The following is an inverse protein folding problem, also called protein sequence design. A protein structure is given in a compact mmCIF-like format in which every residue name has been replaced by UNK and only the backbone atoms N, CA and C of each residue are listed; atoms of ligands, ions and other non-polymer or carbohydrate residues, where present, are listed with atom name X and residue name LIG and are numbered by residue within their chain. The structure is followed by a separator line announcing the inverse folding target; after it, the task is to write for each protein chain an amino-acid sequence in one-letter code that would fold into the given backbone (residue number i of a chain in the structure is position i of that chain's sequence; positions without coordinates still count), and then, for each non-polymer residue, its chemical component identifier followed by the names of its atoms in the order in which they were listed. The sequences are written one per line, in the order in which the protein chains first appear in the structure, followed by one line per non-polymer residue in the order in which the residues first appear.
data_IF_054576799252
#
_entry.id   IF_054576799252
#
_cell.length_a   1.000
_cell.length_b   1.000
_cell.length_c   1.000
_cell.angle_alpha   90.00
_cell.angle_beta   90.00
_cell.angle_gamma   90.00
#
_symmetry.space_group_name_H-M   'P 1'
#
loop_
_entity.id
_entity.type
_entity.pdbx_description
1 polymer ?
#
# COMPACT_ATOMS: atom_id res chain seq x y z
N UNK A 1 -8.98 1.30 -17.90
CA UNK A 1 -7.80 0.52 -17.75
C UNK A 1 -6.28 1.46 -19.26
N UNK A 2 -4.99 1.75 -18.58
CA UNK A 2 -4.07 2.16 -19.41
C UNK A 2 -3.65 1.48 -19.99
N UNK A 3 -3.09 1.11 -21.05
CA UNK A 3 -1.89 0.01 -21.49
C UNK A 3 -0.80 0.47 -21.87
N UNK A 4 0.05 -0.41 -21.05
CA UNK A 4 1.81 -0.03 -21.04
C UNK A 4 2.15 -1.08 -21.68
N UNK A 5 3.86 -0.75 -22.53
CA UNK A 5 4.35 -1.53 -23.01
C UNK A 5 5.75 -1.33 -22.12
N UNK A 6 6.57 -2.76 -21.89
CA UNK A 6 7.26 -2.82 -21.68
C UNK A 6 8.73 -3.49 -21.91
N UNK A 7 9.69 -3.12 -22.30
CA UNK A 7 10.96 -3.85 -22.69
C UNK A 7 11.94 -5.05 -21.84
N UNK A 8 11.56 -5.79 -22.11
CA UNK A 8 12.07 -6.94 -21.32
C UNK A 8 13.48 -7.66 -21.70
N UNK A 9 14.65 -7.78 -20.73
CA UNK A 9 15.66 -8.57 -21.28
C UNK A 9 15.57 -9.94 -21.67
N UNK A 10 15.42 -10.28 -23.06
CA UNK A 10 15.38 -11.09 -23.91
C UNK A 10 15.09 -12.67 -22.76
N UNK A 11 16.50 -13.03 -22.15
CA UNK A 11 16.64 -13.94 -21.49
C UNK A 11 15.60 -13.74 -20.14
N UNK A 12 14.80 -12.89 -19.55
CA UNK A 12 13.63 -12.96 -18.87
C UNK A 12 12.34 -13.63 -19.56
N UNK A 13 12.23 -12.85 -21.04
CA UNK A 13 10.97 -13.37 -21.34
C UNK A 13 11.03 -14.62 -22.12
N UNK A 14 12.19 -14.96 -22.46
CA UNK A 14 12.13 -16.49 -22.82
C UNK A 14 11.99 -17.56 -21.26
N UNK A 15 12.54 -17.11 -20.58
CA UNK A 15 11.96 -18.02 -19.07
C UNK A 15 10.51 -17.93 -18.43
N UNK A 16 9.72 -16.77 -18.67
CA UNK A 16 8.49 -16.33 -18.94
C UNK A 16 7.30 -17.53 -19.72
N UNK A 17 7.97 -17.71 -20.97
CA UNK A 17 7.38 -18.43 -21.64
C UNK A 17 7.48 -19.79 -21.50
N UNK A 18 8.53 -20.11 -20.22
CA UNK A 18 8.17 -21.30 -19.77
C UNK A 18 6.96 -21.67 -19.21
N UNK A 19 6.56 -20.53 -18.44
CA UNK A 19 4.70 -20.99 -17.83
C UNK A 19 3.76 -20.18 -18.24
N UNK A 20 3.23 -20.47 -19.20
CA UNK A 20 2.46 -20.10 -20.69
C UNK A 20 1.15 -20.01 -19.22
N UNK A 21 1.09 -20.87 -18.09
CA UNK A 21 -0.40 -20.99 -17.50
C UNK A 21 -0.32 -19.50 -16.54
N UNK A 22 1.38 -18.80 -16.08
CA UNK A 22 0.89 -17.28 -15.44
C UNK A 22 0.52 -16.08 -16.40
N UNK A 23 -0.35 -15.89 -15.44
CA UNK A 23 -0.96 -14.30 -16.10
C UNK A 23 -0.28 -13.11 -15.97
N UNK A 24 1.04 -13.32 -16.81
CA UNK A 24 1.88 -12.26 -16.19
C UNK A 24 1.92 -10.74 -16.01
N UNK A 25 0.30 -10.92 -17.31
CA UNK A 25 0.08 -8.50 -16.71
C UNK A 25 -0.56 -9.05 -15.26
N UNK A 26 -0.84 -9.71 -14.78
CA UNK A 26 -1.29 -9.53 -13.41
C UNK A 26 0.16 -9.76 -12.32
N UNK A 27 0.85 -10.20 -12.43
CA UNK A 27 2.10 -10.37 -11.57
C UNK A 27 2.72 -9.27 -11.92
N UNK A 28 3.28 -8.59 -13.09
CA UNK A 28 3.74 -7.03 -13.20
C UNK A 28 2.22 -6.19 -12.69
N UNK A 29 1.04 -6.38 -12.69
CA UNK A 29 0.54 -4.87 -12.21
C UNK A 29 0.69 -5.29 -10.72
N UNK A 30 0.99 -6.41 -9.59
CA UNK A 30 1.17 -6.71 -8.24
C UNK A 30 2.51 -6.03 -7.82
N UNK A 31 3.31 -6.02 -8.74
CA UNK A 31 4.66 -5.66 -8.58
C UNK A 31 4.93 -4.36 -8.54
N UNK A 32 4.38 -3.79 -9.59
CA UNK A 32 3.70 -2.09 -9.50
C UNK A 32 3.54 -1.66 -8.35
N UNK A 33 2.11 -1.82 -7.91
CA UNK A 33 1.74 -1.36 -6.63
C UNK A 33 2.72 -2.03 -5.85
N UNK A 34 3.21 -2.90 -5.46
CA UNK A 34 4.12 -3.15 -3.93
C UNK A 34 5.58 -1.94 -4.35
N UNK A 35 5.56 -1.72 -5.50
CA UNK A 35 7.12 -0.75 -6.01
C UNK A 35 6.45 0.06 -5.53
N UNK A 36 5.68 0.89 -6.38
CA UNK A 36 4.16 1.66 -5.63
C UNK A 36 4.35 2.11 -4.17
N UNK A 37 3.76 1.28 -3.46
CA UNK A 37 3.89 1.82 -1.89
C UNK A 37 5.13 1.73 -1.39
N UNK A 38 5.89 0.89 -1.64
CA UNK A 38 7.50 1.40 -1.42
C UNK A 38 7.69 2.58 -1.77
N UNK A 39 7.29 3.27 -2.80
CA UNK A 39 7.87 4.35 -3.05
C UNK A 39 7.33 5.80 -2.26
N UNK A 40 5.84 5.61 -2.61
CA UNK A 40 4.93 6.30 -1.73
C UNK A 40 4.88 6.46 -0.08
N UNK A 41 6.11 5.20 -0.09
CA UNK A 41 5.77 4.84 1.93
C UNK A 41 4.79 4.26 2.18
N UNK A 42 4.74 2.96 1.81
CA UNK A 42 5.08 2.10 2.85
C UNK A 42 6.19 1.84 3.95
N UNK A 43 6.39 3.41 4.25
CA UNK A 43 6.43 3.53 5.98
C UNK A 43 5.21 2.68 6.23
N UNK A 44 5.95 1.62 6.83
CA UNK A 44 5.92 1.51 8.57
C UNK A 44 6.10 3.06 8.91
N UNK A 45 5.35 3.81 9.01
CA UNK A 45 5.71 5.49 9.66
C UNK A 45 6.23 5.03 10.32
N UNK A 46 7.60 4.87 10.68
CA UNK A 46 7.89 4.53 12.20
C UNK A 46 7.02 5.99 13.03
N UNK A 47 6.64 5.62 14.22
CA UNK A 47 6.42 6.11 15.55
C UNK A 47 6.91 7.80 15.37
N UNK A 48 8.20 8.04 14.80
CA UNK A 48 8.70 9.30 14.42
C UNK A 48 8.18 9.88 13.43
N UNK A 49 7.41 9.32 12.20
CA UNK A 49 6.91 9.95 11.46
C UNK A 49 5.51 10.42 11.70
N UNK A 50 4.63 9.89 12.10
CA UNK A 50 3.25 10.20 12.81
C UNK A 50 3.94 11.03 14.28
N UNK A 51 4.84 10.98 15.14
CA UNK A 51 5.00 12.15 15.91
C UNK A 51 5.07 13.27 15.27
N UNK A 52 5.48 13.54 14.40
CA UNK A 52 6.02 14.63 13.69
C UNK A 52 4.74 15.49 13.01
N UNK A 53 4.19 14.60 12.74
CA UNK A 53 2.66 15.35 12.11
C UNK A 53 1.88 15.63 13.31
N UNK A 54 1.89 14.96 14.75
CA UNK A 54 1.35 15.29 15.90
C UNK A 54 1.62 16.09 16.70
N UNK A 55 3.01 16.62 16.75
CA UNK A 55 3.82 18.07 16.69
C UNK A 55 3.47 18.98 15.94
N UNK A 56 3.57 18.55 14.94
CA UNK A 56 3.15 19.89 13.79
C UNK A 56 1.61 20.10 14.15
N UNK A 57 0.73 19.43 13.99
CA UNK A 57 -0.50 19.53 14.27
C UNK A 57 -1.01 20.01 15.91
N UNK A 58 -0.07 19.93 16.48
CA UNK A 58 -0.27 20.28 18.03
C UNK A 58 -1.25 19.32 18.97
N UNK A 59 -0.97 17.69 18.25
CA UNK A 59 -1.38 17.11 19.10
C UNK A 59 -0.93 16.12 19.87
N UNK A 60 -1.16 16.52 21.75
CA UNK A 60 -0.18 15.50 22.00
C UNK A 60 -0.83 14.30 22.55
N UNK A 61 0.24 13.57 21.92
CA UNK A 61 0.41 12.05 21.90
C UNK A 61 0.26 11.29 23.35
N UNK A 62 0.90 11.77 24.33
CA UNK A 62 0.98 11.64 25.85
C UNK A 62 -0.12 11.75 26.54
N UNK A 63 -1.16 12.66 26.18
CA UNK A 63 -2.09 13.03 26.41
C UNK A 63 -3.47 12.18 26.57
N UNK A 64 -3.25 11.09 26.24
CA UNK A 64 -4.47 9.85 24.84
C UNK A 64 -4.07 9.05 25.45
N UNK A 65 -5.50 8.58 26.69
CA UNK A 65 -5.63 7.59 27.23
C UNK A 65 -5.75 6.31 26.05
N UNK A 66 -5.00 4.93 26.95
CA UNK A 66 -5.39 4.11 25.89
C UNK A 66 -6.73 3.45 25.52
N UNK A 67 -7.24 3.56 26.38
CA UNK A 67 -8.83 3.38 25.75
C UNK A 67 -9.34 4.28 24.80
N UNK A 68 -8.39 5.58 24.61
CA UNK A 68 -9.05 6.54 23.74
C UNK A 68 -8.05 6.58 22.34
N UNK A 69 -7.11 5.66 22.60
CA UNK A 69 -6.56 4.93 21.84
C UNK A 69 -6.41 4.40 20.98
N UNK A 70 -7.47 2.95 21.63
CA UNK A 70 -8.05 1.58 21.06
C UNK A 70 -8.88 2.45 20.52
N UNK A 71 -9.96 2.89 20.61
CA UNK A 71 -11.26 3.62 19.96
C UNK A 71 -11.02 4.17 18.33
N UNK A 72 -9.36 5.03 18.54
CA UNK A 72 -8.90 5.92 17.64
C UNK A 72 -8.84 5.08 16.50
N UNK A 73 -8.17 3.58 16.90
CA UNK A 73 -7.59 2.40 16.11
C UNK A 73 -8.47 1.86 15.28
N UNK A 74 -9.62 1.48 15.59
CA UNK A 74 -11.08 0.68 15.34
C UNK A 74 -11.53 2.05 14.71
N UNK A 75 -12.10 3.20 14.72
CA UNK A 75 -12.64 4.00 13.71
C UNK A 75 -11.95 4.01 12.89
N UNK A 76 -10.02 4.16 12.64
CA UNK A 76 -9.56 4.13 11.37
C UNK A 76 -9.77 2.70 10.55
N UNK A 77 -9.24 1.22 11.35
CA UNK A 77 -9.73 0.10 10.92
C UNK A 77 -11.02 0.11 10.09
N UNK A 78 -12.32 0.72 10.65
CA UNK A 78 -13.31 0.55 9.85
C UNK A 78 -13.85 1.33 8.35
N UNK A 79 -12.88 2.76 8.48
CA UNK A 79 -12.46 3.39 7.88
C UNK A 79 -11.82 2.96 6.85
N UNK A 80 -10.69 2.48 7.20
CA UNK A 80 -9.75 1.90 5.99
C UNK A 80 -10.51 0.47 5.37
N UNK A 81 -11.42 0.20 6.26
CA UNK A 81 -12.23 -0.89 5.25
C UNK A 81 -13.03 -0.52 4.29
N UNK A 82 -14.24 0.30 4.67
CA UNK A 82 -14.84 1.39 3.99
C UNK A 82 -14.11 1.36 2.96
N UNK A 83 -12.64 2.07 2.67
CA UNK A 83 -12.08 2.38 1.05
C UNK A 83 -11.71 1.24 0.43
N UNK A 84 -11.35 0.05 0.93
CA UNK A 84 -11.11 -1.28 -0.11
C UNK A 84 -12.28 -1.85 0.07
N UNK A 85 -13.62 -1.66 1.00
CA UNK A 85 -14.96 -2.80 0.23
C UNK A 85 -15.41 -1.47 -1.04
N UNK A 86 -15.15 -0.42 -0.96
CA UNK A 86 -15.69 0.53 -1.86
C UNK A 86 -14.93 0.37 -3.11
N UNK A 87 -13.68 0.06 -3.43
CA UNK A 87 -13.02 -0.34 -4.72
C UNK A 87 -13.72 -1.26 -5.47
N UNK A 88 -14.39 -1.10 -6.57
CA UNK A 88 -15.28 -2.01 -7.47
C UNK A 88 -14.17 -2.39 -8.17
N UNK A 89 -13.62 -3.91 -8.02
CA UNK A 89 -13.10 -4.74 -8.59
C UNK A 89 -13.60 -4.46 -9.77
N UNK A 90 -12.95 -4.10 -11.14
CA UNK A 90 -13.51 -3.78 -12.63
C UNK A 90 -12.46 -5.04 -13.31
#
# INVERSE_FOLDING_TARGET
MANITLSLPDDVRERMKNYPEIKWSEVVRKAILVYLDKLMGSETLDSSHYARIAERTGVNLESISIDKAEKHYKKMRDLEWKRQSTTRAS
#
